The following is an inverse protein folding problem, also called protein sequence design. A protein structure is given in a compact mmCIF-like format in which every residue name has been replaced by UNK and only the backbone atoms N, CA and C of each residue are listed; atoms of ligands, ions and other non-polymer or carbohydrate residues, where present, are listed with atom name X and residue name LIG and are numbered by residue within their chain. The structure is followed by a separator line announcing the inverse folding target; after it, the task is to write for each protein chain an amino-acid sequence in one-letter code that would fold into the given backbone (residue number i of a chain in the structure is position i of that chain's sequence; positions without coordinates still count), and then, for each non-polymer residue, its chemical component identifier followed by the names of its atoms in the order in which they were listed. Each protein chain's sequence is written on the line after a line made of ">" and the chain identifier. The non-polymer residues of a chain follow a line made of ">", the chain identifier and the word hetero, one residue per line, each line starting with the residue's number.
data_IF_318589168729
#
_entry.id   IF_318589168729
#
_cell.length_a   1.000
_cell.length_b   1.000
_cell.length_c   1.000
_cell.angle_alpha   90.00
_cell.angle_beta   90.00
_cell.angle_gamma   90.00
#
_symmetry.space_group_name_H-M   'P 1'
#
loop_
_entity.id
_entity.type
_entity.pdbx_description
1 polymer ?
#
# COMPACT_ATOMS: atom_id res chain seq x y z
N UNK A 1 -25.87 84.58 84.42
CA UNK A 1 -25.11 83.95 85.63
C UNK A 1 -25.41 82.37 85.10
N UNK A 2 -24.51 81.70 83.91
CA UNK A 2 -23.11 81.13 84.35
C UNK A 2 -23.32 79.59 85.21
N UNK A 3 -22.82 78.58 85.66
CA UNK A 3 -21.92 78.44 84.69
C UNK A 3 -22.40 76.36 84.94
N UNK A 4 -21.64 75.53 83.88
CA UNK A 4 -21.11 74.35 83.89
C UNK A 4 -21.18 72.76 84.51
N UNK A 5 -20.77 72.02 83.41
CA UNK A 5 -20.30 70.62 83.58
C UNK A 5 -21.41 69.46 83.88
N UNK A 6 -21.12 68.08 83.21
CA UNK A 6 -20.00 67.23 82.46
C UNK A 6 -20.26 65.62 82.78
N UNK A 7 -20.10 65.04 81.97
CA UNK A 7 -19.86 63.90 81.57
C UNK A 7 -21.33 63.27 81.07
N UNK A 8 -21.03 61.79 80.77
CA UNK A 8 -20.47 60.94 80.08
C UNK A 8 -20.66 59.42 79.64
N UNK A 9 -21.24 59.16 78.56
CA UNK A 9 -20.40 57.84 78.19
C UNK A 9 -21.48 56.28 78.63
N UNK A 10 -22.05 55.79 78.20
CA UNK A 10 -21.99 54.23 78.04
C UNK A 10 -23.79 53.70 76.61
N UNK A 11 -22.58 53.60 75.23
CA UNK A 11 -23.11 52.28 74.77
C UNK A 11 -22.66 52.12 73.24
N UNK A 12 -21.53 51.27 73.34
CA UNK A 12 -20.80 50.61 72.13
C UNK A 12 -20.09 49.53 72.27
N UNK A 13 -20.29 48.53 72.78
CA UNK A 13 -19.77 47.37 72.73
C UNK A 13 -21.19 45.72 72.56
N UNK A 14 -21.41 46.00 70.90
CA UNK A 14 -22.12 45.06 70.28
C UNK A 14 -21.70 44.54 68.97
N UNK A 15 -20.72 45.30 68.17
CA UNK A 15 -20.52 45.03 66.74
C UNK A 15 -19.40 44.27 66.51
N UNK A 16 -18.63 43.73 67.49
CA UNK A 16 -16.93 43.15 67.22
C UNK A 16 -16.95 41.83 66.85
N UNK A 17 -18.43 41.01 67.35
CA UNK A 17 -18.81 39.78 67.67
C UNK A 17 -18.46 38.99 66.43
N UNK A 18 -19.70 39.52 65.45
CA UNK A 18 -19.83 39.64 63.81
C UNK A 18 -19.24 39.44 62.28
N UNK A 19 -18.09 40.23 62.70
CA UNK A 19 -17.16 40.54 61.67
C UNK A 19 -15.69 39.87 61.82
N UNK A 20 -15.57 39.37 62.99
CA UNK A 20 -14.85 38.40 63.49
C UNK A 20 -14.85 36.58 63.16
N UNK A 21 -16.23 36.43 62.91
CA UNK A 21 -16.78 35.23 62.54
C UNK A 21 -16.77 35.27 60.96
N UNK A 22 -17.35 36.32 60.64
CA UNK A 22 -17.84 36.40 58.83
C UNK A 22 -16.09 36.20 58.24
N UNK A 23 -14.94 36.79 58.99
CA UNK A 23 -13.65 36.49 58.51
C UNK A 23 -12.95 35.42 58.12
N UNK A 24 -13.45 34.80 59.73
CA UNK A 24 -13.26 32.88 59.81
C UNK A 24 -13.78 31.91 59.43
N UNK A 25 -15.09 32.27 58.53
CA UNK A 25 -16.02 31.81 57.85
C UNK A 25 -15.20 31.68 56.33
N UNK A 26 -15.19 33.21 56.23
CA UNK A 26 -14.67 33.27 54.71
C UNK A 26 -13.39 32.64 54.43
N UNK A 27 -12.42 32.84 55.29
CA UNK A 27 -11.15 32.07 55.32
C UNK A 27 -10.88 30.75 55.07
N UNK A 28 -11.88 29.86 55.98
CA UNK A 28 -12.20 28.39 56.10
C UNK A 28 -12.80 27.95 54.57
N UNK A 29 -13.67 28.82 53.58
CA UNK A 29 -14.44 28.83 53.24
C UNK A 29 -13.48 28.87 51.63
N UNK A 30 -12.21 29.84 51.71
CA UNK A 30 -10.93 29.66 50.52
C UNK A 30 -10.68 28.54 50.92
N UNK A 31 -10.14 27.84 52.15
CA UNK A 31 -8.83 26.90 51.98
C UNK A 31 -9.39 25.99 51.51
N UNK A 32 -10.91 25.46 51.63
CA UNK A 32 -11.66 24.13 51.44
C UNK A 32 -11.36 24.79 49.64
N UNK A 33 -11.76 25.16 49.01
CA UNK A 33 -11.77 25.82 47.83
C UNK A 33 -10.88 25.35 47.01
N UNK A 34 -9.56 26.40 47.40
CA UNK A 34 -7.93 25.70 47.40
C UNK A 34 -7.38 24.15 47.37
N UNK A 35 -8.49 23.70 48.59
CA UNK A 35 -7.64 22.24 48.54
C UNK A 35 -8.34 21.19 47.53
N UNK A 36 -9.79 21.49 47.40
CA UNK A 36 -10.49 20.95 46.55
C UNK A 36 -10.16 21.13 44.77
N UNK A 37 -9.47 22.32 44.45
CA UNK A 37 -9.11 22.43 43.23
C UNK A 37 -7.48 21.98 43.15
N UNK A 38 -6.90 21.56 44.80
CA UNK A 38 -5.80 20.56 43.83
C UNK A 38 -5.92 19.48 44.04
N UNK A 39 -6.88 18.56 44.85
CA UNK A 39 -7.31 17.49 44.76
C UNK A 39 -7.73 16.98 43.23
N UNK A 40 -8.20 18.00 42.81
CA UNK A 40 -8.94 18.00 41.19
C UNK A 40 -7.66 18.19 40.35
N UNK A 41 -6.56 18.22 40.27
CA UNK A 41 -5.45 18.91 39.72
C UNK A 41 -4.58 17.19 39.75
N UNK A 42 -4.33 16.66 41.04
CA UNK A 42 -3.99 15.82 41.19
C UNK A 42 -4.57 14.00 40.67
N UNK A 43 -5.90 14.39 40.67
CA UNK A 43 -6.98 13.41 40.36
C UNK A 43 -6.62 13.53 38.67
N UNK A 44 -5.96 15.03 37.83
CA UNK A 44 -5.83 14.86 36.51
C UNK A 44 -4.80 14.49 36.21
N UNK A 45 -3.60 14.66 37.22
CA UNK A 45 -2.42 14.39 36.95
C UNK A 45 -2.41 12.77 36.80
N UNK A 46 -2.90 11.79 37.73
CA UNK A 46 -2.88 10.89 37.75
C UNK A 46 -3.63 10.10 36.81
N UNK A 47 -4.67 10.11 36.09
CA UNK A 47 -5.19 9.75 34.76
C UNK A 47 -4.50 10.17 34.02
N UNK A 48 -4.32 11.16 33.92
CA UNK A 48 -2.96 11.33 32.92
C UNK A 48 -1.92 10.53 32.44
N UNK A 49 -1.54 10.32 33.90
CA UNK A 49 -0.34 9.38 34.00
C UNK A 49 -0.76 7.78 33.53
N UNK A 50 -1.35 7.39 33.79
CA UNK A 50 -2.11 6.37 33.57
C UNK A 50 -2.80 5.82 31.98
N UNK A 51 -3.28 7.01 31.70
CA UNK A 51 -3.18 6.82 29.87
C UNK A 51 -2.25 6.91 29.46
N UNK A 52 -0.96 7.78 29.99
CA UNK A 52 0.13 7.63 29.41
C UNK A 52 0.59 6.22 29.12
N UNK A 53 1.16 5.78 30.62
CA UNK A 53 1.13 4.10 30.64
C UNK A 53 0.05 3.34 29.92
N UNK A 54 -0.78 3.50 29.63
CA UNK A 54 -1.73 2.58 28.54
C UNK A 54 -1.54 2.64 27.24
N UNK A 55 -0.89 3.97 27.02
CA UNK A 55 -0.26 3.94 25.57
C UNK A 55 0.60 3.00 25.06
N UNK A 56 1.64 3.91 26.12
CA UNK A 56 2.93 2.93 25.91
C UNK A 56 2.98 1.53 25.83
N UNK A 57 1.90 0.52 26.50
CA UNK A 57 1.86 -0.29 26.70
C UNK A 57 0.62 -0.95 25.68
N UNK A 58 0.00 -0.06 24.70
CA UNK A 58 -0.41 -0.44 23.69
C UNK A 58 0.18 -0.62 22.42
N UNK A 59 0.95 0.38 22.76
CA UNK A 59 2.34 0.90 21.42
C UNK A 59 3.15 -0.45 21.40
N UNK A 60 3.49 -0.81 22.82
CA UNK A 60 4.50 -2.20 22.58
C UNK A 60 4.03 -3.42 21.90
N UNK A 61 2.91 -3.45 22.68
CA UNK A 61 2.02 -4.79 22.22
C UNK A 61 1.90 -4.56 20.52
N UNK A 62 1.40 -3.70 19.82
CA UNK A 62 1.25 -3.26 18.58
C UNK A 62 2.31 -3.41 17.70
N UNK A 63 3.48 -3.41 18.18
CA UNK A 63 4.92 -3.10 17.76
C UNK A 63 5.34 -4.86 17.57
N UNK A 64 4.54 -5.42 18.81
CA UNK A 64 5.14 -6.97 19.00
C UNK A 64 3.99 -7.78 17.87
N UNK A 65 3.53 -7.78 18.10
CA UNK A 65 1.95 -7.96 17.12
C UNK A 65 2.39 -8.13 15.68
N UNK A 66 3.25 -6.74 15.41
CA UNK A 66 3.34 -6.42 14.24
C UNK A 66 4.72 -7.44 13.38
N UNK A 67 5.86 -7.48 14.57
CA UNK A 67 6.90 -8.39 14.38
C UNK A 67 7.14 -9.39 14.57
N UNK A 68 5.92 -10.46 15.35
CA UNK A 68 5.64 -11.56 15.02
C UNK A 68 4.72 -11.90 13.68
N UNK A 69 4.20 -10.32 12.94
CA UNK A 69 3.53 -11.20 12.11
C UNK A 69 4.44 -11.03 11.03
N UNK A 70 5.26 -10.71 10.95
CA UNK A 70 6.87 -10.41 9.82
C UNK A 70 7.35 -11.58 9.82
N UNK A 71 7.54 -11.92 10.89
CA UNK A 71 8.35 -13.05 11.33
C UNK A 71 7.66 -14.78 11.02
N UNK A 72 5.98 -14.74 10.99
CA UNK A 72 5.52 -15.61 10.90
C UNK A 72 5.44 -15.94 9.07
N UNK A 73 5.50 -14.54 8.24
CA UNK A 73 4.65 -14.60 7.65
C UNK A 73 6.49 -14.96 6.59
N UNK A 74 7.58 -14.31 7.00
CA UNK A 74 8.71 -14.71 6.23
C UNK A 74 8.94 -16.42 6.75
N UNK A 75 8.65 -16.78 7.92
CA UNK A 75 9.10 -18.43 8.21
C UNK A 75 8.17 -19.19 7.24
N UNK A 76 6.75 -18.97 7.26
CA UNK A 76 5.95 -19.34 6.04
C UNK A 76 6.43 -19.51 4.72
N UNK A 77 6.75 -18.31 4.09
CA UNK A 77 7.67 -18.03 2.42
C UNK A 77 8.36 -19.22 2.89
N UNK A 78 9.50 -19.39 3.36
CA UNK A 78 10.42 -20.28 3.47
C UNK A 78 9.93 -21.48 3.34
N UNK A 79 9.41 -21.94 4.47
CA UNK A 79 8.59 -22.84 4.31
C UNK A 79 8.02 -23.62 3.39
N UNK A 80 6.94 -22.86 2.86
CA UNK A 80 6.55 -23.12 1.05
C UNK A 80 7.81 -23.31 0.12
N UNK A 81 8.75 -22.50 -0.11
CA UNK A 81 9.49 -23.08 -0.84
C UNK A 81 10.62 -23.99 -0.59
N UNK A 82 10.57 -24.30 0.69
CA UNK A 82 11.54 -25.71 0.91
C UNK A 82 10.49 -27.05 0.37
N UNK A 83 9.26 -26.88 1.24
CA UNK A 83 8.42 -28.05 1.08
C UNK A 83 7.67 -28.18 -0.29
N UNK A 84 7.27 -27.11 -0.82
CA UNK A 84 6.28 -27.58 -1.29
C UNK A 84 6.47 -26.46 -3.20
N UNK A 85 7.08 -26.50 -3.61
CA UNK A 85 7.80 -25.90 -4.44
C UNK A 85 7.33 -26.25 -5.70
N UNK A 86 7.65 -27.19 -5.85
CA UNK A 86 7.48 -28.04 -7.15
C UNK A 86 6.04 -28.38 -7.19
N UNK A 87 5.11 -28.59 -5.79
CA UNK A 87 3.97 -28.48 -6.59
C UNK A 87 3.22 -27.12 -7.02
N UNK A 88 3.91 -26.10 -6.13
CA UNK A 88 3.30 -24.60 -6.35
C UNK A 88 3.74 -24.20 -7.63
N UNK A 89 4.93 -24.30 -8.35
CA UNK A 89 5.25 -24.08 -9.56
C UNK A 89 4.57 -24.71 -11.06
N UNK A 90 3.96 -25.76 -10.57
CA UNK A 90 3.11 -26.53 -12.05
C UNK A 90 1.36 -25.68 -11.87
N UNK A 91 1.13 -25.04 -10.65
CA UNK A 91 -0.16 -24.07 -10.35
C UNK A 91 -0.34 -23.27 -11.65
N UNK A 92 -1.45 -24.02 -12.47
CA UNK A 92 -1.48 -22.49 -13.62
C UNK A 92 -2.34 -21.01 -12.66
N UNK A 93 -2.67 -21.49 -11.07
CA UNK A 93 -3.26 -20.22 -10.76
C UNK A 93 -2.23 -19.69 -10.62
N UNK A 94 -0.74 -19.90 -10.18
CA UNK A 94 0.43 -18.93 -9.30
C UNK A 94 1.36 -19.10 -10.77
N UNK A 95 1.54 -19.58 -12.09
CA UNK A 95 2.42 -19.52 -12.92
C UNK A 95 1.82 -19.44 -14.16
N UNK A 96 1.44 -18.29 -14.57
CA UNK A 96 0.82 -18.12 -15.90
C UNK A 96 2.24 -17.68 -16.45
N UNK A 97 1.82 -17.61 -18.08
CA UNK A 97 2.84 -17.34 -18.96
C UNK A 97 3.82 -16.25 -18.81
N UNK A 98 2.85 -15.30 -18.06
CA UNK A 98 3.25 -14.13 -18.47
C UNK A 98 4.46 -13.60 -16.86
N UNK A 99 4.03 -14.15 -16.18
CA UNK A 99 4.38 -14.17 -14.22
C UNK A 99 5.38 -15.59 -14.25
N UNK A 100 5.41 -16.58 -15.14
CA UNK A 100 6.47 -17.86 -14.57
C UNK A 100 7.58 -17.38 -14.48
N UNK A 101 8.32 -17.88 -13.52
CA UNK A 101 9.86 -17.85 -12.97
C UNK A 101 10.46 -18.95 -14.17
N UNK A 102 10.22 -19.90 -14.60
CA UNK A 102 10.81 -21.14 -15.18
C UNK A 102 10.71 -20.41 -16.83
N UNK A 103 9.94 -19.95 -17.37
CA UNK A 103 10.06 -19.31 -18.20
C UNK A 103 10.97 -17.88 -18.28
N UNK A 104 10.78 -17.45 -17.65
CA UNK A 104 12.05 -16.20 -17.24
C UNK A 104 13.62 -16.81 -17.48
N UNK A 105 13.78 -18.10 -16.73
CA UNK A 105 14.92 -18.80 -16.88
C UNK A 105 15.17 -19.51 -18.14
N UNK A 106 14.37 -19.52 -18.73
CA UNK A 106 14.24 -20.33 -19.92
C UNK A 106 14.98 -18.95 -21.03
N UNK A 107 14.19 -18.16 -20.78
CA UNK A 107 14.70 -16.59 -21.71
C UNK A 107 15.88 -16.05 -21.13
N UNK A 108 16.67 -15.93 -19.85
CA UNK A 108 18.12 -15.97 -19.24
C UNK A 108 18.66 -16.72 -19.98
N UNK A 109 18.59 -17.90 -20.49
CA UNK A 109 19.32 -19.04 -20.74
C UNK A 109 19.72 -18.74 -22.41
N UNK A 110 18.74 -18.66 -22.92
CA UNK A 110 18.49 -18.32 -24.46
C UNK A 110 19.24 -16.92 -24.95
N UNK A 111 19.36 -16.33 -23.80
CA UNK A 111 20.13 -14.93 -24.08
C UNK A 111 21.19 -15.00 -23.98
N UNK A 112 21.62 -16.29 -22.89
CA UNK A 112 23.30 -16.27 -22.27
C UNK A 112 23.68 -16.90 -24.06
N UNK A 113 23.01 -17.96 -24.20
CA UNK A 113 23.76 -18.89 -25.73
C UNK A 113 23.83 -17.68 -26.82
N UNK A 114 23.18 -16.65 -26.94
CA UNK A 114 22.99 -15.64 -28.02
C UNK A 114 21.90 -15.63 -28.97
N UNK A 115 21.17 -16.75 -28.78
CA UNK A 115 19.75 -16.56 -29.00
C UNK A 115 18.86 -16.16 -28.97
N UNK A 116 18.12 -15.11 -29.98
CA UNK A 116 17.36 -14.16 -29.22
C UNK A 116 15.91 -14.87 -28.64
N UNK A 117 15.37 -14.69 -27.32
CA UNK A 117 14.93 -14.95 -27.31
C UNK A 117 13.14 -15.00 -27.44
N UNK A 118 13.16 -13.85 -28.57
CA UNK A 118 11.39 -13.76 -29.27
C UNK A 118 11.61 -13.89 -31.16
N UNK A 119 12.78 -15.10 -30.87
CA UNK A 119 12.77 -16.15 -32.31
C UNK A 119 11.51 -17.28 -32.21
N UNK A 120 11.22 -17.26 -31.14
CA UNK A 120 9.47 -17.89 -31.17
C UNK A 120 8.73 -17.54 -30.38
N UNK A 121 7.33 -18.08 -30.05
CA UNK A 121 6.35 -17.19 -29.81
C UNK A 121 6.32 -18.08 -28.23
N UNK A 122 7.33 -18.57 -27.25
CA UNK A 122 7.49 -19.08 -25.74
C UNK A 122 7.53 -17.90 -24.82
N UNK A 123 8.28 -17.20 -25.36
CA UNK A 123 8.52 -16.17 -24.19
C UNK A 123 8.13 -15.08 -24.17
N UNK A 124 7.12 -14.75 -23.19
CA UNK A 124 6.39 -13.24 -23.37
C UNK A 124 6.77 -12.00 -22.41
N UNK A 125 8.03 -12.15 -21.98
CA UNK A 125 8.63 -11.19 -20.49
C UNK A 125 9.39 -10.31 -21.97
N UNK A 126 9.92 -8.87 -21.14
CA UNK A 126 9.72 -7.76 -21.48
C UNK A 126 11.36 -8.37 -21.68
N UNK A 127 12.42 -7.46 -22.87
CA UNK A 127 13.63 -7.83 -22.75
C UNK A 127 14.87 -7.26 -21.39
N UNK A 128 13.94 -5.99 -20.86
CA UNK A 128 14.55 -5.41 -19.80
C UNK A 128 14.63 -6.09 -18.62
N UNK A 129 13.58 -7.53 -18.37
CA UNK A 129 13.19 -8.32 -17.19
C UNK A 129 14.64 -9.26 -17.56
N UNK A 130 14.40 -10.00 -18.93
CA UNK A 130 15.56 -11.01 -18.97
C UNK A 130 17.22 -10.37 -18.65
N UNK A 131 16.91 -8.95 -19.08
CA UNK A 131 18.61 -8.27 -19.00
C UNK A 131 19.42 -8.19 -17.78
N UNK A 132 18.27 -7.95 -16.70
CA UNK A 132 18.02 -7.43 -15.32
C UNK A 132 18.38 -8.69 -13.95
N UNK A 133 17.65 -9.96 -14.66
CA UNK A 133 17.49 -10.97 -14.42
C UNK A 133 18.80 -11.95 -15.02
N UNK A 134 19.68 -11.69 -16.02
CA UNK A 134 20.62 -12.50 -16.48
C UNK A 134 22.09 -12.03 -15.37
N UNK A 135 22.21 -10.67 -14.93
CA UNK A 135 23.04 -10.49 -14.01
C UNK A 135 22.91 -11.37 -12.67
N UNK A 136 21.58 -11.30 -12.43
CA UNK A 136 21.66 -11.83 -10.83
C UNK A 136 21.36 -12.98 -11.25
N UNK A 137 21.48 -14.10 -12.39
CA UNK A 137 21.52 -15.09 -12.90
C UNK A 137 22.60 -16.36 -11.64
N UNK A 138 23.48 -15.45 -11.56
CA UNK A 138 24.75 -16.14 -10.63
C UNK A 138 24.39 -16.98 -8.89
N UNK A 139 23.17 -15.75 -8.79
CA UNK A 139 23.44 -15.57 -7.09
C UNK A 139 22.50 -17.06 -6.82
N UNK A 140 22.59 -17.51 -5.68
CA UNK A 140 22.08 -18.62 -4.89
C UNK A 140 20.48 -18.31 -4.57
N UNK A 141 19.67 -19.23 -5.26
CA UNK A 141 18.04 -19.31 -4.96
C UNK A 141 17.91 -18.67 -3.59
N UNK A 142 18.71 -18.72 -2.59
CA UNK A 142 18.32 -18.07 -1.50
C UNK A 142 17.99 -16.74 -0.96
N UNK A 143 19.31 -16.16 -1.68
CA UNK A 143 19.35 -14.68 -2.25
C UNK A 143 17.97 -14.05 -3.13
N UNK A 144 17.65 -14.48 -4.05
CA UNK A 144 16.39 -14.44 -4.90
C UNK A 144 15.61 -14.38 -4.27
N UNK A 145 14.93 -15.90 -3.36
CA UNK A 145 14.28 -15.63 -2.13
C UNK A 145 13.24 -14.33 -1.25
N UNK A 146 15.03 -14.41 -0.80
CA UNK A 146 14.99 -12.54 0.46
C UNK A 146 14.85 -11.58 -0.28
N UNK A 147 14.76 -11.48 -1.75
CA UNK A 147 14.51 -10.00 -2.67
C UNK A 147 13.24 -10.20 -2.81
N UNK A 148 12.69 -11.54 -2.80
CA UNK A 148 11.05 -11.79 -3.36
C UNK A 148 10.38 -11.33 -1.61
N UNK A 149 10.80 -12.23 -1.01
CA UNK A 149 10.11 -11.49 0.58
C UNK A 149 10.36 -9.96 1.21
N UNK A 150 11.33 -9.19 0.70
CA UNK A 150 11.77 -7.92 0.27
C UNK A 150 10.65 -7.61 -0.22
N UNK A 151 10.70 -7.95 -1.38
CA UNK A 151 9.27 -6.83 -2.38
C UNK A 151 7.96 -7.24 -1.75
N UNK A 152 7.57 -8.23 -1.04
CA UNK A 152 6.41 -8.55 -0.56
C UNK A 152 6.28 -7.45 1.12
N UNK A 153 7.18 -7.64 1.41
CA UNK A 153 6.96 -7.18 2.97
C UNK A 153 6.93 -5.26 2.21
N UNK A 154 7.82 -4.77 1.33
CA UNK A 154 7.60 -3.67 0.72
C UNK A 154 6.00 -2.95 0.35
N UNK A 155 5.78 -4.14 -0.17
CA UNK A 155 4.31 -4.37 -0.80
C UNK A 155 3.02 -3.99 0.59
N UNK A 156 3.28 -5.15 1.30
CA UNK A 156 2.77 -4.93 2.45
C UNK A 156 2.93 -3.48 3.29
N UNK A 157 3.96 -2.85 3.36
CA UNK A 157 4.30 -1.70 3.77
C UNK A 157 3.41 -0.94 3.34
N UNK A 158 3.50 -0.13 1.89
CA UNK A 158 3.11 0.83 1.27
C UNK A 158 1.87 0.77 0.99
N UNK A 159 1.21 -0.81 1.31
CA UNK A 159 -0.35 -0.77 1.61
C UNK A 159 -0.59 -0.14 2.86
N UNK A 160 -0.12 -0.56 3.74
CA UNK A 160 -0.04 0.07 5.27
C UNK A 160 -0.52 1.67 5.20
N UNK A 161 0.63 1.89 4.60
CA UNK A 161 0.94 3.22 4.81
C UNK A 161 -0.21 4.16 3.57
N UNK A 162 -0.71 3.53 2.63
CA UNK A 162 -1.82 4.07 1.81
C UNK A 162 -3.18 4.44 2.69
N UNK A 163 -3.30 3.07 3.86
CA UNK A 163 -4.56 3.00 4.46
C UNK A 163 -4.63 4.44 5.39
N UNK A 164 -3.22 4.36 6.39
CA UNK A 164 -2.98 5.12 7.25
C UNK A 164 -3.53 6.69 6.50
N UNK A 165 -2.89 6.71 5.01
CA UNK A 165 -3.11 8.46 4.68
C UNK A 165 -4.15 8.72 4.59
N UNK A 166 -5.45 7.48 3.87
CA UNK A 166 -6.62 7.37 3.58
C UNK A 166 -7.60 7.98 4.74
N UNK A 167 -7.20 7.21 6.05
CA UNK A 167 -8.27 7.10 6.90
C UNK A 167 -7.67 7.98 7.93
N UNK A 168 -6.38 8.67 7.65
CA UNK A 168 -6.01 10.37 8.73
C UNK A 168 -6.86 11.60 7.40
N UNK A 169 -6.80 11.38 6.36
CA UNK A 169 -7.99 12.23 5.13
C UNK A 169 -9.09 12.51 6.07
N UNK A 170 -10.10 11.03 6.33
CA UNK A 170 -11.55 10.41 6.25
C UNK A 170 -11.60 11.34 8.05
N UNK A 171 -10.47 11.60 9.04
CA UNK A 171 -10.69 11.26 10.35
C UNK A 171 -11.01 10.85 11.32
N UNK A 172 -11.08 9.13 10.96
CA UNK A 172 -11.02 8.19 11.23
C UNK A 172 -10.31 7.97 12.96
N UNK A 173 -11.20 7.55 14.19
CA UNK A 173 -10.94 7.67 15.17
C UNK A 173 -8.95 6.53 15.43
N UNK A 174 -9.31 5.35 14.59
CA UNK A 174 -7.60 5.08 15.16
C UNK A 174 -7.34 4.45 13.83
N UNK A 175 -7.00 5.10 12.63
CA UNK A 175 -5.57 4.73 11.29
C UNK A 175 -5.06 3.81 11.44
N UNK A 176 -4.07 3.77 12.33
CA UNK A 176 -3.17 2.93 12.54
C UNK A 176 -3.61 1.41 12.53
N UNK A 177 -4.49 1.36 13.31
CA UNK A 177 -5.29 -0.12 13.64
C UNK A 177 -5.43 -0.67 12.17
N UNK A 178 -6.31 -0.09 11.56
CA UNK A 178 -7.01 -0.19 10.11
C UNK A 178 -5.73 -0.64 9.26
N UNK A 179 -4.79 0.58 9.55
CA UNK A 179 -2.88 0.42 8.66
C UNK A 179 -2.89 -0.91 8.79
N UNK A 180 -2.45 -1.31 10.11
CA UNK A 180 -1.67 -2.51 10.86
C UNK A 180 -2.45 -3.73 10.48
N UNK A 181 -3.57 -3.43 10.30
CA UNK A 181 -4.90 -4.93 9.74
C UNK A 181 -4.61 -4.81 8.03
N UNK A 182 -4.57 -3.84 7.75
CA UNK A 182 -4.30 -4.29 6.11
C UNK A 182 -2.76 -4.75 5.87
N UNK A 183 -1.45 -4.45 6.52
CA UNK A 183 -0.65 -5.06 6.49
C UNK A 183 -0.62 -6.74 6.59
N UNK A 184 -1.25 -6.67 7.85
CA UNK A 184 -1.74 -8.22 8.41
C UNK A 184 -2.24 -9.27 6.62
N UNK A 185 -3.55 -8.63 6.74
CA UNK A 185 -3.94 -9.14 5.69
C UNK A 185 -3.93 -9.57 4.05
N UNK A 186 -2.63 -8.70 3.83
CA UNK A 186 -1.93 -8.51 2.49
C UNK A 186 -0.71 -9.47 2.92
N UNK A 187 0.32 -9.29 3.67
CA UNK A 187 1.31 -9.91 4.19
C UNK A 187 1.07 -11.78 4.66
N UNK A 188 -0.44 -12.24 4.87
CA UNK A 188 -0.44 -13.23 5.35
C UNK A 188 -1.85 -14.27 4.21
N UNK A 189 -1.51 -13.29 3.07
CA UNK A 189 -2.26 -13.88 2.09
C UNK A 189 -1.91 -14.79 1.66
N UNK A 190 -2.26 -16.04 1.74
CA UNK A 190 -2.38 -17.58 1.19
C UNK A 190 -1.81 -17.13 -0.26
N UNK A 191 -2.23 -16.75 -1.35
CA UNK A 191 -2.16 -16.44 -2.58
C UNK A 191 -0.55 -15.30 -3.16
N UNK A 192 -0.12 -13.95 -1.90
CA UNK A 192 0.85 -13.54 -2.12
C UNK A 192 2.54 -14.42 -0.95
N UNK A 193 2.04 -15.53 -0.32
CA UNK A 193 2.74 -16.08 -0.25
C UNK A 193 3.40 -17.30 -1.21
N UNK A 194 2.33 -17.53 -1.54
CA UNK A 194 2.49 -18.83 -2.76
C UNK A 194 3.63 -17.85 -3.95
N UNK A 195 3.10 -17.13 -4.49
CA UNK A 195 3.88 -16.24 -5.37
C UNK A 195 5.37 -15.67 -5.42
N UNK A 196 5.35 -15.22 -4.18
CA UNK A 196 7.07 -14.96 -3.69
C UNK A 196 7.44 -16.06 -3.45
N UNK A 197 6.69 -17.51 -2.63
CA UNK A 197 7.69 -18.30 -2.34
C UNK A 197 7.98 -19.38 -4.12
N UNK A 198 7.20 -19.40 -5.19
CA UNK A 198 7.55 -19.59 -6.36
C UNK A 198 8.54 -18.73 -7.20
N UNK A 199 8.38 -17.64 -6.32
CA UNK A 199 9.60 -16.61 -7.22
C UNK A 199 8.98 -15.67 -8.93
N UNK A 200 7.46 -15.61 -8.62
CA UNK A 200 6.45 -15.75 -9.70
C UNK A 200 7.01 -14.13 -10.28
N UNK A 201 6.78 -13.47 -11.08
CA UNK A 201 7.09 -12.13 -11.60
C UNK A 201 5.81 -10.94 -11.12
N UNK A 202 4.54 -11.91 -10.44
CA UNK A 202 3.33 -11.30 -9.99
C UNK A 202 3.97 -10.71 -8.72
N UNK A 203 4.61 -11.36 -7.95
CA UNK A 203 5.41 -10.64 -6.65
C UNK A 203 5.77 -9.28 -7.19
N UNK A 204 6.64 -9.00 -8.06
CA UNK A 204 7.17 -7.76 -8.55
C UNK A 204 6.23 -6.69 -8.75
N UNK A 205 5.38 -7.38 -9.62
CA UNK A 205 4.46 -6.54 -10.20
C UNK A 205 3.20 -6.18 -9.08
N UNK A 206 2.88 -6.42 -8.32
CA UNK A 206 2.08 -6.35 -6.89
C UNK A 206 2.73 -5.94 -6.31
N UNK A 207 4.26 -5.40 -5.77
CA UNK A 207 4.74 -4.55 -5.37
C UNK A 207 4.97 -3.05 -6.03
N UNK A 208 4.91 -3.17 -7.31
CA UNK A 208 4.78 -1.73 -7.83
C UNK A 208 3.73 -1.28 -8.00
N UNK A 209 2.28 -2.05 -7.94
CA UNK A 209 1.39 -1.74 -8.14
C UNK A 209 0.75 -0.71 -6.50
N UNK A 210 1.54 -1.62 -5.75
CA UNK A 210 0.94 -1.19 -4.19
C UNK A 210 2.16 0.36 -3.44
N UNK A 211 2.90 0.39 -4.15
CA UNK A 211 3.78 1.17 -4.55
C UNK A 211 2.96 2.78 -5.12
N UNK A 212 2.82 2.08 -6.11
CA UNK A 212 1.97 3.20 -7.17
C UNK A 212 0.45 3.37 -6.08
N UNK A 213 -0.10 2.58 -5.68
CA UNK A 213 -1.52 3.10 -4.64
C UNK A 213 -0.87 4.28 -3.61
N UNK A 214 -0.06 3.58 -3.00
CA UNK A 214 1.05 4.56 -2.11
C UNK A 214 1.36 6.24 -2.30
N UNK A 215 1.54 5.99 -3.56
CA UNK A 215 2.14 7.43 -4.25
C UNK A 215 0.73 8.16 -4.21
N UNK A 216 -0.36 7.26 -5.20
CA UNK A 216 -1.63 7.79 -5.25
C UNK A 216 -1.97 8.66 -4.09
N UNK A 217 -2.37 7.99 -3.65
CA UNK A 217 -2.70 8.38 -1.63
C UNK A 217 -1.89 9.42 -0.93
N UNK A 218 -0.98 9.74 -1.15
CA UNK A 218 0.17 11.00 -1.23
C UNK A 218 0.05 11.98 -2.07
N UNK A 219 -0.50 12.19 -2.95
CA UNK A 219 -0.82 12.82 -4.16
C UNK A 219 0.17 13.31 -4.38
N UNK A 220 1.37 12.17 -4.39
CA UNK A 220 2.86 12.74 -5.35
C UNK A 220 2.69 12.39 -6.32
N UNK A 221 2.24 13.11 -7.20
CA UNK A 221 2.30 13.64 -9.27
C UNK A 221 3.37 12.67 -9.63
N UNK A 222 4.55 13.38 -9.98
CA UNK A 222 5.51 12.57 -10.21
C UNK A 222 5.53 11.24 -10.05
N UNK A 223 5.94 10.89 -8.28
CA UNK A 223 5.91 9.04 -8.14
C UNK A 223 4.72 8.38 -8.92
N UNK A 224 3.69 8.95 -8.46
CA UNK A 224 2.53 7.94 -8.88
C UNK A 224 2.30 8.08 -10.11
N UNK A 225 2.79 9.28 -11.52
CA UNK A 225 2.57 8.94 -13.06
C UNK A 225 3.78 8.25 -13.13
N UNK A 226 4.94 8.32 -12.89
CA UNK A 226 6.39 7.44 -13.46
C UNK A 226 6.03 6.33 -13.22
N UNK A 227 5.63 5.61 -11.50
CA UNK A 227 5.08 4.26 -11.02
C UNK A 227 4.24 3.43 -12.30
N UNK A 228 3.08 4.25 -12.42
CA UNK A 228 1.76 3.95 -13.06
C UNK A 228 2.37 3.91 -14.50
N UNK A 229 3.56 4.29 -15.53
CA UNK A 229 3.96 4.08 -16.79
C UNK A 229 4.88 2.85 -16.53
N UNK A 230 5.78 2.44 -15.60
CA UNK A 230 6.10 1.44 -14.88
C UNK A 230 5.70 0.20 -15.00
N UNK A 231 4.44 0.28 -14.12
CA UNK A 231 3.77 -1.02 -14.06
C UNK A 231 2.94 -1.08 -15.46
N UNK A 232 2.98 -0.14 -16.05
CA UNK A 232 1.92 -0.24 -17.51
C UNK A 232 2.68 -0.81 -18.66
N UNK A 233 4.17 -0.79 -18.73
CA UNK A 233 4.78 -0.97 -19.48
C UNK A 233 4.70 -2.35 -19.31
N UNK A 234 5.22 -3.10 -17.78
CA UNK A 234 5.11 -4.38 -17.46
C UNK A 234 3.88 -5.64 -17.61
N UNK A 235 2.67 -4.59 -17.51
CA UNK A 235 1.20 -5.11 -17.34
C UNK A 235 0.76 -4.38 -17.67
N UNK A 236 -0.29 -4.57 -19.19
CA UNK A 236 -0.25 -3.25 -19.87
C UNK A 236 -1.80 -3.18 -18.66
N UNK A 237 -2.47 -3.72 -18.31
CA UNK A 237 -3.88 -3.52 -17.86
C UNK A 237 -4.20 -2.44 -16.75
N UNK A 238 -3.00 -2.19 -15.75
CA UNK A 238 -2.80 -1.12 -15.12
C UNK A 238 -3.08 0.05 -15.57
N UNK A 239 -2.34 0.39 -16.71
CA UNK A 239 -2.84 1.71 -17.66
C UNK A 239 -3.93 2.76 -17.28
N UNK A 240 -5.44 1.50 -17.01
CA UNK A 240 -6.19 2.26 -17.25
C UNK A 240 -6.70 2.84 -15.63
N UNK A 241 -6.24 2.50 -14.68
CA UNK A 241 -5.43 3.47 -13.63
C UNK A 241 -5.19 4.67 -13.90
N UNK A 242 -4.78 5.70 -14.87
CA UNK A 242 -4.61 6.86 -15.36
C UNK A 242 -5.82 7.56 -15.05
N UNK A 243 -7.00 6.85 -15.66
CA UNK A 243 -8.11 7.66 -15.33
C UNK A 243 -8.46 8.19 -13.98
N UNK A 244 -8.40 7.36 -12.92
CA UNK A 244 -8.71 7.63 -11.86
C UNK A 244 -7.45 8.61 -11.05
N UNK A 245 -5.85 8.33 -11.94
CA UNK A 245 -4.73 9.19 -11.63
C UNK A 245 -5.46 10.52 -11.94
N UNK A 246 -6.10 11.03 -12.94
CA UNK A 246 -6.30 11.99 -13.64
C UNK A 246 -7.26 13.09 -12.76
N UNK A 247 -8.71 11.64 -12.42
CA UNK A 247 -9.55 12.57 -11.66
C UNK A 247 -9.08 13.22 -10.21
N UNK A 248 -8.17 12.93 -9.52
CA UNK A 248 -7.41 13.12 -8.39
C UNK A 248 -6.84 14.32 -8.33
N UNK A 249 -5.90 14.45 -9.80
CA UNK A 249 -4.95 15.65 -9.86
C UNK A 249 -5.70 16.74 -10.11
N UNK A 250 -7.22 16.30 -10.21
CA UNK A 250 -8.43 18.01 -10.19
C UNK A 250 -7.81 19.38 -11.11
N UNK A 251 -6.49 19.43 -11.43
CA UNK A 251 -5.97 21.09 -12.42
C UNK A 251 -5.39 20.04 -13.66
N UNK A 252 -5.67 20.80 -14.86
CA UNK A 252 -5.22 20.43 -15.89
C UNK A 252 -3.68 21.13 -16.59
N UNK A 253 -2.86 21.68 -15.36
CA UNK A 253 -1.86 21.59 -15.69
C UNK A 253 -0.89 20.41 -14.43
N UNK A 254 -1.34 20.08 -14.04
CA UNK A 254 -0.92 18.76 -12.95
C UNK A 254 -1.34 17.21 -14.16
N UNK A 255 -2.75 17.64 -14.79
CA UNK A 255 -2.74 16.30 -15.76
C UNK A 255 -2.06 16.43 -16.90
N UNK A 256 -1.52 17.32 -17.41
CA UNK A 256 -0.63 17.51 -18.74
C UNK A 256 0.57 17.09 -18.03
N UNK A 257 0.91 17.67 -16.80
CA UNK A 257 2.37 16.85 -16.33
C UNK A 257 2.38 15.51 -15.97
N UNK A 258 1.35 15.00 -15.52
CA UNK A 258 1.57 13.49 -15.32
C UNK A 258 0.79 12.90 -16.65
N UNK A 259 0.57 13.71 -17.96
CA UNK A 259 0.98 12.81 -19.16
C UNK A 259 1.90 12.45 -19.63
N UNK A 260 2.88 14.02 -19.68
CA UNK A 260 3.88 14.24 -20.46
C UNK A 260 5.14 13.41 -19.51
N UNK A 261 5.27 13.02 -18.21
CA UNK A 261 6.00 11.85 -16.72
C UNK A 261 5.33 10.17 -17.59
N UNK A 262 4.14 10.16 -17.89
CA UNK A 262 3.80 9.08 -18.35
C UNK A 262 4.24 7.99 -19.50
N UNK A 263 4.03 9.73 -20.49
CA UNK A 263 4.56 9.09 -21.88
C UNK A 263 6.06 9.13 -21.58
N UNK A 264 6.68 10.45 -21.41
CA UNK A 264 8.29 9.93 -21.26
C UNK A 264 8.70 8.55 -20.55
N UNK A 265 7.87 7.99 -19.53
CA UNK A 265 8.45 6.53 -18.68
C UNK A 265 8.07 5.00 -19.91
N UNK A 266 7.20 5.56 -20.40
CA UNK A 266 6.69 4.82 -21.75
C UNK A 266 7.68 4.54 -22.28
N UNK A 267 8.32 5.98 -23.41
CA UNK A 267 8.77 5.55 -23.98
C UNK A 267 10.37 5.76 -24.28
N UNK A 268 10.32 5.83 -22.52
CA UNK A 268 12.29 5.73 -22.06
C UNK A 268 12.05 3.75 -21.76
N UNK A 269 10.86 3.51 -21.29
CA UNK A 269 11.45 1.79 -21.02
C UNK A 269 11.25 0.95 -22.19
N UNK A 270 10.69 1.71 -23.40
CA UNK A 270 10.19 1.43 -24.35
C UNK A 270 11.70 1.45 -25.37
N UNK A 271 12.27 2.77 -25.62
CA UNK A 271 14.07 2.82 -25.87
C UNK A 271 14.57 1.53 -25.39
N UNK A 272 14.58 1.63 -24.04
CA UNK A 272 15.70 0.54 -23.35
C UNK A 272 15.60 -0.80 -23.55
N UNK A 273 14.23 -1.27 -24.10
CA UNK A 273 13.85 -2.95 -24.64
C UNK A 273 14.36 -2.87 -25.75
N UNK A 274 14.25 -1.78 -26.49
CA UNK A 274 14.72 -1.67 -28.13
C UNK A 274 15.79 -1.92 -28.50
N UNK A 275 16.95 -1.10 -27.33
CA UNK A 275 18.68 -0.82 -26.90
C UNK A 275 18.98 -2.26 -26.90
N UNK A 276 18.14 -2.97 -25.64
CA UNK A 276 18.80 -4.07 -24.83
C UNK A 276 18.28 -5.50 -25.88
N UNK A 277 17.52 -5.47 -26.78
CA UNK A 277 16.81 -6.37 -27.58
C UNK A 277 17.73 -6.14 -29.30
N UNK A 278 18.80 -5.73 -29.04
CA UNK A 278 19.72 -5.15 -30.37
C UNK A 278 19.06 -4.41 -31.83
N UNK A 279 18.45 -3.86 -31.22
CA UNK A 279 17.65 -2.94 -32.03
C UNK A 279 16.54 -3.06 -33.11
N UNK A 280 15.95 -4.43 -32.30
CA UNK A 280 14.71 -5.38 -33.00
C UNK A 280 13.55 -4.85 -31.92
N UNK A 281 12.47 -4.98 -32.84
CA UNK A 281 11.29 -4.83 -32.03
C UNK A 281 10.12 -6.61 -31.98
N UNK A 282 11.47 -6.96 -32.18
CA UNK A 282 10.49 -8.93 -32.09
C UNK A 282 9.81 -8.66 -30.99
N UNK A 283 10.13 -8.43 -29.79
CA UNK A 283 9.81 -8.51 -28.67
C UNK A 283 8.25 -7.93 -28.30
N UNK A 284 7.79 -6.78 -29.19
CA UNK A 284 6.58 -6.37 -29.02
C UNK A 284 5.30 -7.02 -28.91
N UNK A 285 5.67 -7.91 -30.56
CA UNK A 285 4.94 -8.89 -30.75
C UNK A 285 4.41 -10.01 -30.02
N UNK A 286 5.40 -10.34 -29.35
CA UNK A 286 5.46 -11.58 -27.89
C UNK A 286 5.08 -10.92 -26.84
N UNK A 287 5.41 -9.95 -26.67
CA UNK A 287 5.17 -9.06 -25.15
C UNK A 287 3.66 -8.96 -24.94
N UNK A 288 3.75 -7.64 -25.99
CA UNK A 288 1.80 -7.21 -26.04
C UNK A 288 0.93 -7.45 -27.27
N UNK A 289 1.53 -8.13 -28.29
CA UNK A 289 0.63 -8.91 -29.19
C UNK A 289 -0.35 -9.94 -28.65
N UNK A 290 0.60 -10.37 -27.83
CA UNK A 290 0.43 -11.94 -27.04
C UNK A 290 -0.83 -11.68 -26.09
N UNK A 291 -0.67 -10.90 -25.80
CA UNK A 291 -1.31 -10.31 -24.34
C UNK A 291 -2.92 -9.58 -24.63
N UNK A 292 -3.31 -8.80 -26.00
CA UNK A 292 -4.03 -8.54 -26.67
C UNK A 292 -4.91 -9.73 -27.61
N UNK A 293 -4.08 -10.76 -28.38
CA UNK A 293 -4.80 -11.61 -29.47
C UNK A 293 -5.11 -12.51 -28.53
N UNK A 294 -4.72 -13.05 -27.01
CA UNK A 294 -4.92 -13.94 -26.31
C UNK A 294 -4.75 -15.42 -26.75
N UNK A 295 -3.70 -15.20 -27.79
CA UNK A 295 -3.55 -16.67 -28.40
C UNK A 295 -3.10 -17.93 -27.42
N UNK A 296 -2.37 -17.16 -26.30
CA UNK A 296 -1.84 -18.26 -25.58
C UNK A 296 -2.90 -19.52 -24.66
N UNK A 297 -3.57 -19.64 -24.99
CA UNK A 297 -4.25 -20.77 -24.59
C UNK A 297 -3.92 -21.65 -22.86
N UNK A 298 -2.89 -21.56 -22.39
CA UNK A 298 -2.35 -22.33 -21.52
C UNK A 298 -3.20 -22.19 -20.04
N UNK A 299 -3.38 -22.90 -19.29
CA UNK A 299 -4.32 -22.65 -18.28
C UNK A 299 -4.01 -21.79 -17.03
N UNK A 300 -5.07 -20.88 -16.72
CA UNK A 300 -4.92 -19.96 -15.89
C UNK A 300 -6.22 -20.07 -15.03
N UNK A 301 -6.38 -19.03 -13.66
CA UNK A 301 -7.47 -18.70 -12.76
C UNK A 301 -8.52 -17.91 -14.04
N UNK A 302 -8.46 -17.42 -15.15
CA UNK A 302 -9.55 -16.58 -15.75
C UNK A 302 -10.18 -17.91 -16.71
N UNK A 303 -11.53 -17.81 -16.51
CA UNK A 303 -12.00 -18.73 -17.48
C UNK A 303 -12.41 -18.46 -19.05
N UNK A 304 -11.47 -17.24 -19.47
CA UNK A 304 -11.26 -16.93 -21.12
C UNK A 304 -10.03 -18.23 -21.57
N UNK A 305 -8.98 -18.70 -21.37
CA UNK A 305 -8.52 -19.71 -22.15
C UNK A 305 -9.57 -20.59 -22.07
N UNK A 306 -10.30 -21.68 -21.39
CA UNK A 306 -11.26 -22.79 -21.51
C UNK A 306 -11.87 -22.37 -23.14
N UNK A 307 -12.40 -20.77 -22.69
CA UNK A 307 -13.93 -20.33 -23.70
C UNK A 307 -13.00 -20.01 -25.08
N UNK A 308 -12.04 -19.76 -25.03
CA UNK A 308 -11.10 -19.52 -26.24
C UNK A 308 -10.49 -21.31 -27.12
N UNK A 309 -10.23 -21.99 -26.27
CA UNK A 309 -10.33 -23.30 -26.81
C UNK A 309 -11.48 -23.62 -27.25
N UNK A 310 -12.83 -23.73 -26.81
CA UNK A 310 -13.93 -23.84 -27.68
C UNK A 310 -14.46 -23.16 -28.72
N UNK A 311 -14.20 -21.74 -29.21
CA UNK A 311 -15.01 -21.01 -29.70
C UNK A 311 -14.19 -21.16 -31.16
N UNK A 312 -15.17 -21.59 -31.92
CA UNK A 312 -14.63 -21.80 -33.61
C UNK A 312 -13.54 -19.98 -34.08
N UNK A 313 -13.03 -20.36 -35.02
CA UNK A 313 -12.42 -19.37 -35.02
C UNK A 313 -12.67 -18.33 -35.79
N UNK A 314 -13.82 -18.26 -36.76
CA UNK A 314 -14.48 -17.59 -37.07
C UNK A 314 -14.99 -16.14 -36.14
N UNK A 315 -15.46 -16.86 -35.13
CA UNK A 315 -16.42 -15.77 -34.04
C UNK A 315 -14.76 -15.38 -33.21
N UNK A 316 -13.88 -15.90 -32.73
CA UNK A 316 -12.56 -15.94 -32.22
C UNK A 316 -12.88 -13.92 -31.91
N UNK A 317 -12.50 -13.39 -32.96
CA UNK A 317 -12.35 -12.29 -33.17
C UNK A 317 -13.43 -11.25 -32.38
N UNK A 318 -14.64 -11.39 -33.04
CA UNK A 318 -15.68 -10.84 -32.12
C UNK A 318 -15.76 -10.85 -30.73
N UNK A 319 -15.57 -12.17 -30.47
CA UNK A 319 -15.09 -12.21 -28.77
C UNK A 319 -14.07 -11.48 -27.88
N UNK A 320 -12.78 -11.50 -28.59
CA UNK A 320 -12.14 -11.16 -28.45
C UNK A 320 -12.22 -9.97 -28.00
N UNK A 321 -12.90 -8.90 -29.05
CA UNK A 321 -13.25 -7.69 -29.00
C UNK A 321 -13.97 -7.24 -28.00
N UNK A 322 -15.21 -8.27 -27.14
CA UNK A 322 -16.03 -8.09 -26.66
C UNK A 322 -15.20 -8.28 -25.09
N UNK A 323 -14.10 -9.20 -24.77
CA UNK A 323 -13.60 -9.36 -23.96
C UNK A 323 -12.39 -8.19 -23.43
N UNK A 324 -11.84 -7.77 -24.44
CA UNK A 324 -11.01 -6.30 -23.79
C UNK A 324 -11.75 -5.10 -23.99
N UNK A 325 -13.20 -5.25 -24.10
CA UNK A 325 -14.34 -4.08 -23.92
C UNK A 325 -14.75 -4.29 -21.98
N UNK A 326 -14.18 -5.34 -21.70
CA UNK A 326 -15.14 -5.74 -20.42
C UNK A 326 -14.25 -4.97 -19.38
N UNK A 327 -12.46 -4.99 -19.63
CA UNK A 327 -11.66 -4.77 -18.95
C UNK A 327 -11.43 -2.94 -18.61
N UNK A 328 -11.95 -1.88 -19.32
CA UNK A 328 -11.96 -0.59 -19.81
C UNK A 328 -13.57 -0.31 -18.61
N UNK A 329 -14.59 -0.86 -18.94
CA UNK A 329 -15.90 -1.27 -18.22
C UNK A 329 -15.64 -1.04 -16.72
N UNK A 330 -15.01 -2.42 -16.53
CA UNK A 330 -14.72 -2.52 -15.22
C UNK A 330 -13.96 -1.77 -14.27
N UNK A 331 -13.03 -0.96 -15.16
CA UNK A 331 -12.45 0.25 -14.44
C UNK A 331 -13.43 1.36 -14.64
N UNK A 332 -14.06 1.80 -15.50
CA UNK A 332 -14.58 3.41 -15.30
C UNK A 332 -15.66 3.03 -14.28
N UNK A 333 -16.09 2.03 -13.75
CA UNK A 333 -16.71 1.70 -12.29
C UNK A 333 -15.76 2.01 -10.86
N UNK A 334 -14.32 1.61 -11.23
CA UNK A 334 -13.28 1.49 -10.09
C UNK A 334 -13.06 3.05 -10.12
N UNK A 335 -13.13 3.77 -11.13
CA UNK A 335 -12.53 5.39 -10.89
C UNK A 335 -13.51 6.09 -10.60
N UNK A 336 -14.95 5.54 -10.77
CA UNK A 336 -16.38 6.45 -10.09
C UNK A 336 -16.33 6.56 -8.66
N UNK A 337 -16.00 4.94 -8.11
CA UNK A 337 -15.73 4.65 -7.02
C UNK A 337 -14.65 5.31 -6.09
N UNK A 338 -13.30 5.62 -6.78
CA UNK A 338 -12.23 5.98 -6.52
C UNK A 338 -12.43 7.72 -6.19
N UNK A 339 -13.25 7.97 -6.58
CA UNK A 339 -13.53 9.71 -6.90
C UNK A 339 -14.38 10.02 -5.70
N UNK A 340 -15.14 9.20 -5.14
CA UNK A 340 -16.34 9.56 -3.80
C UNK A 340 -15.27 9.61 -2.72
N UNK A 341 -13.87 8.99 -2.99
CA UNK A 341 -12.75 9.14 -1.93
C UNK A 341 -11.90 10.24 -1.86
#
# INVERSE_FOLDING_TARGET
>A
MTNSGGGGSRSDKRKGAGEVRKRKSCTLDTEVADVAQTDEIQSKRVKNDEDDVLKVRTRHKKSNSLVITVLGGTILRILCYLFIYDYLAKQPQLSTPFVSFQRLQSGVAMLKDGVSPYDGDTILIQPVVLHVFSLIWSAPRWVLLTAYIFLDLLAAASIRDAVQAIFKELNYKDPDDYAAMAFKFYFLNPLTICTSAILSLATIYNSLLTLFVYAFCKSALVTASALLGVIAYFSLYPIVLVISLWIRLRTFKKISASFGILALTLAGLFYVNYALNGFSTSFVKNCYGMLLSLDDLTPNVGVYWYFFAQIFNPMRVFYLFVFQLILPTMCLVLAFTLRLL
#
